data_IF_312491399824
#
_entry.id   IF_312491399824
#
_cell.length_a   1.000
_cell.length_b   1.000
_cell.length_c   1.000
_cell.angle_alpha   90.00
_cell.angle_beta   90.00
_cell.angle_gamma   90.00
#
_symmetry.space_group_name_H-M   'P 1'
#
loop_
_entity.id
_entity.type
_entity.pdbx_description
1 polymer ?
#
# COMPACT_ATOMS: atom_id res chain seq x y z
N UNK A 1 -3.27 10.34 -21.02
CA UNK A 1 -1.81 11.08 -21.74
C UNK A 1 -1.04 11.95 -20.45
N UNK A 2 -1.67 13.23 -19.72
CA UNK A 2 -1.51 13.82 -18.95
C UNK A 2 -0.57 12.61 -17.54
N UNK A 3 -1.68 12.31 -17.04
CA UNK A 3 -1.29 11.15 -16.01
C UNK A 3 0.04 10.29 -16.56
N UNK A 4 -0.17 9.97 -17.51
CA UNK A 4 1.15 8.81 -17.93
C UNK A 4 2.47 9.60 -18.02
N UNK A 5 2.42 10.63 -18.27
CA UNK A 5 3.80 11.69 -18.61
C UNK A 5 4.35 11.97 -17.13
N UNK A 6 3.21 12.79 -16.27
CA UNK A 6 3.29 12.64 -15.08
C UNK A 6 4.03 11.97 -14.10
N UNK A 7 3.53 10.37 -14.12
CA UNK A 7 4.09 9.47 -13.54
C UNK A 7 5.64 8.96 -14.30
N UNK A 8 5.90 8.89 -15.22
CA UNK A 8 6.87 8.32 -15.85
C UNK A 8 7.97 9.60 -15.49
N UNK A 9 7.25 10.87 -15.82
CA UNK A 9 8.43 12.23 -14.91
C UNK A 9 8.94 12.03 -13.24
N UNK A 10 7.97 11.52 -12.90
CA UNK A 10 8.63 11.51 -11.22
C UNK A 10 8.99 10.11 -11.03
N UNK A 11 9.19 8.71 -12.04
CA UNK A 11 9.93 7.69 -12.16
C UNK A 11 11.28 8.13 -12.55
N UNK A 12 11.54 8.76 -13.40
CA UNK A 12 12.71 9.07 -13.85
C UNK A 12 13.85 9.92 -13.34
N UNK A 13 12.55 10.83 -12.10
CA UNK A 13 13.14 11.47 -11.21
C UNK A 13 13.79 11.47 -10.13
N UNK A 14 12.61 9.94 -9.62
CA UNK A 14 13.21 9.43 -8.57
C UNK A 14 14.01 8.31 -8.22
N UNK A 15 13.63 7.23 -9.40
CA UNK A 15 13.83 6.01 -9.62
C UNK A 15 13.81 5.39 -8.66
N UNK A 16 12.70 5.00 -8.59
CA UNK A 16 11.47 3.75 -7.54
C UNK A 16 11.96 2.24 -7.82
N UNK A 17 12.61 1.62 -6.87
CA UNK A 17 12.68 0.36 -7.31
C UNK A 17 11.25 -0.49 -7.63
N UNK A 18 10.10 -0.28 -6.66
CA UNK A 18 8.26 -0.40 -6.92
C UNK A 18 7.98 0.95 -6.64
N UNK A 19 6.48 -0.09 -7.07
CA UNK A 19 5.25 1.17 -7.00
C UNK A 19 3.76 0.61 -5.46
N UNK A 20 3.50 1.12 -4.78
CA UNK A 20 2.93 1.13 -4.00
C UNK A 20 1.57 1.71 -4.96
N UNK A 21 0.36 1.06 -5.07
CA UNK A 21 -1.12 1.63 -5.16
C UNK A 21 -1.85 1.25 -4.08
N UNK A 22 -3.04 1.62 -4.19
CA UNK A 22 -4.08 1.69 -3.04
C UNK A 22 -5.06 1.23 -3.96
N UNK A 23 -5.61 -0.22 -3.61
CA UNK A 23 -6.37 -1.39 -4.43
C UNK A 23 -7.54 -0.57 -4.77
N UNK A 24 -8.33 -0.77 -5.87
CA UNK A 24 -9.56 -0.28 -5.91
C UNK A 24 -10.99 -0.70 -4.71
N UNK A 25 -11.64 0.62 -4.02
CA UNK A 25 -12.72 0.03 -3.11
C UNK A 25 -14.20 -0.59 -3.96
N UNK A 26 -14.69 -1.18 -3.77
CA UNK A 26 -16.32 -0.95 -3.90
C UNK A 26 -16.97 -0.35 -3.73
N UNK A 27 -17.10 0.88 -4.35
CA UNK A 27 -17.96 2.07 -3.67
C UNK A 27 -19.55 2.36 -4.62
N UNK A 28 -20.16 2.81 -3.93
CA UNK A 28 -21.76 2.70 -4.30
C UNK A 28 -21.97 3.25 -5.66
N UNK A 29 -20.86 3.64 -5.99
CA UNK A 29 -21.08 4.55 -7.74
C UNK A 29 -20.09 3.90 -8.56
N UNK A 30 -20.66 3.08 -9.59
CA UNK A 30 -19.76 2.28 -10.88
C UNK A 30 -19.14 3.12 -12.06
N UNK A 31 -19.72 4.89 -12.01
CA UNK A 31 -19.37 4.94 -12.89
C UNK A 31 -17.96 5.91 -12.31
N UNK A 32 -18.25 6.26 -11.22
CA UNK A 32 -16.62 6.75 -10.55
C UNK A 32 -15.53 6.27 -10.14
N UNK A 33 -15.92 4.66 -9.80
CA UNK A 33 -15.20 3.76 -9.61
C UNK A 33 -14.53 3.29 -10.83
N UNK A 34 -15.07 3.54 -12.31
CA UNK A 34 -14.55 3.63 -13.69
C UNK A 34 -13.70 3.99 -13.89
N UNK A 35 -14.30 5.50 -13.43
CA UNK A 35 -12.89 6.71 -14.27
C UNK A 35 -11.62 6.78 -13.35
N UNK A 36 -11.85 6.27 -11.75
CA UNK A 36 -10.54 5.85 -10.21
C UNK A 36 -9.95 4.85 -11.34
N UNK A 37 -10.70 3.56 -11.67
CA UNK A 37 -9.58 2.89 -12.32
C UNK A 37 -9.20 2.76 -13.62
N UNK A 38 -9.33 3.75 -14.22
CA UNK A 38 -8.91 4.36 -15.65
C UNK A 38 -7.25 4.92 -15.66
N UNK A 39 -7.44 6.00 -13.97
CA UNK A 39 -6.54 6.92 -13.88
C UNK A 39 -5.90 5.82 -13.15
N UNK A 40 -6.19 4.72 -12.39
CA UNK A 40 -4.81 3.52 -11.81
C UNK A 40 -4.13 3.29 -12.89
N UNK A 41 -5.07 2.71 -14.18
CA UNK A 41 -4.39 1.67 -14.76
C UNK A 41 -3.25 2.28 -15.63
N UNK A 42 -3.47 3.60 -16.12
CA UNK A 42 -2.44 4.20 -16.70
C UNK A 42 -1.47 4.91 -16.03
N UNK A 43 -1.50 4.78 -14.29
CA UNK A 43 -0.60 5.30 -14.25
C UNK A 43 0.98 3.76 -13.63
N UNK A 44 -0.52 2.94 -13.43
CA UNK A 44 0.23 1.19 -13.52
C UNK A 44 0.83 1.11 -14.65
N UNK A 45 0.64 1.31 -15.80
CA UNK A 45 0.76 1.14 -17.24
C UNK A 45 2.21 2.41 -17.39
N UNK A 46 2.66 3.12 -16.84
CA UNK A 46 3.99 3.52 -16.73
C UNK A 46 4.81 3.22 -16.38
N UNK A 47 4.03 2.69 -14.92
CA UNK A 47 4.92 2.16 -13.93
C UNK A 47 6.31 0.66 -14.78
N UNK A 48 4.84 -0.36 -15.66
CA UNK A 48 5.59 -1.36 -16.02
C UNK A 48 5.99 -0.83 -17.01
N UNK A 49 6.10 0.07 -18.25
CA UNK A 49 6.88 0.68 -19.34
C UNK A 49 8.22 1.22 -18.79
N UNK A 50 8.61 1.02 -17.36
CA UNK A 50 10.05 1.02 -16.88
C UNK A 50 10.44 -0.15 -16.08
N UNK A 51 9.88 -0.97 -16.59
CA UNK A 51 9.99 -2.40 -15.61
C UNK A 51 10.03 -2.53 -14.32
N UNK A 52 8.83 -1.31 -13.43
CA UNK A 52 8.52 -1.35 -12.22
C UNK A 52 7.60 -2.29 -11.61
N UNK A 53 7.86 -2.84 -10.57
CA UNK A 53 6.89 -3.81 -9.72
C UNK A 53 6.10 -2.94 -8.99
N UNK A 54 4.53 -3.70 -9.37
CA UNK A 54 3.50 -2.92 -8.75
C UNK A 54 2.73 -3.67 -7.57
N UNK A 55 2.87 -3.10 -6.37
CA UNK A 55 2.16 -3.85 -5.47
C UNK A 55 0.84 -3.46 -4.88
N UNK A 56 -0.28 -3.99 -4.65
CA UNK A 56 -1.72 -3.18 -4.61
C UNK A 56 -1.95 -3.57 -3.04
N UNK A 57 -2.76 -2.33 -2.12
CA UNK A 57 -2.91 -2.26 -0.97
C UNK A 57 -4.78 -1.73 -0.72
N UNK A 58 -5.27 -2.78 0.24
CA UNK A 58 -6.36 -2.62 0.63
C UNK A 58 -6.55 -1.20 1.15
N UNK A 59 -7.74 -0.58 1.19
CA UNK A 59 -7.75 1.07 2.23
C UNK A 59 -7.69 0.25 3.41
N UNK A 60 -8.03 -0.52 3.99
CA UNK A 60 -7.90 -1.16 4.92
C UNK A 60 -6.68 -1.35 5.50
N UNK A 61 -5.73 -2.29 4.66
CA UNK A 61 -5.05 -2.50 5.02
C UNK A 61 -4.00 -1.48 5.35
N UNK A 62 -4.22 -0.19 4.58
CA UNK A 62 -3.01 1.17 4.88
C UNK A 62 -3.42 1.33 5.96
N UNK A 63 -4.51 2.06 6.57
CA UNK A 63 -5.08 1.89 7.66
C UNK A 63 -4.16 1.39 8.83
N UNK A 64 -4.81 0.01 8.81
CA UNK A 64 -4.28 -0.89 9.71
C UNK A 64 -2.52 -1.13 10.07
N UNK A 65 -1.70 -0.57 8.65
CA UNK A 65 -0.54 -0.44 9.04
C UNK A 65 -0.21 0.67 9.87
N UNK A 66 -0.38 1.48 9.35
CA UNK A 66 0.13 3.05 9.78
C UNK A 66 -0.73 3.37 11.65
N UNK A 67 -2.16 3.14 11.82
CA UNK A 67 -2.59 3.36 13.09
C UNK A 67 -2.83 2.54 13.49
N UNK A 68 -2.66 0.84 13.48
CA UNK A 68 -3.37 0.00 14.06
C UNK A 68 -5.02 -0.33 14.03
N UNK A 69 -5.50 0.51 13.39
CA UNK A 69 -6.70 0.34 13.09
C UNK A 69 -7.04 0.34 11.78
N UNK A 70 -7.69 -0.40 11.44
CA UNK A 70 -8.37 -0.22 9.95
C UNK A 70 -9.73 0.67 9.57
N UNK A 71 -10.35 1.08 10.71
CA UNK A 71 -11.31 2.17 10.47
C UNK A 71 -10.84 3.23 11.00
N UNK A 72 -9.71 3.70 10.99
CA UNK A 72 -9.15 4.97 11.15
C UNK A 72 -9.55 6.43 10.23
N UNK A 73 -9.53 7.45 10.71
CA UNK A 73 -9.46 8.59 9.79
C UNK A 73 -8.30 8.73 8.72
N UNK A 74 -9.16 9.62 7.59
CA UNK A 74 -7.73 9.80 7.03
C UNK A 74 -6.90 10.95 8.05
N UNK A 75 -7.72 12.04 8.59
CA UNK A 75 -6.84 12.83 9.58
C UNK A 75 -5.51 11.89 10.67
N UNK A 76 -6.65 10.70 11.07
CA UNK A 76 -5.41 10.36 12.37
C UNK A 76 -4.63 9.49 11.26
N UNK A 77 -3.97 8.67 9.78
CA UNK A 77 -3.23 8.33 9.11
C UNK A 77 -2.27 9.79 9.30
N UNK A 78 -2.67 10.66 8.41
CA UNK A 78 -1.92 11.74 8.72
C UNK A 78 -1.08 12.32 9.49
N UNK A 79 -1.52 12.33 10.78
CA UNK A 79 -0.61 12.73 12.28
C UNK A 79 -0.07 11.44 12.89
N UNK A 80 -0.22 10.50 12.60
CA UNK A 80 0.29 8.94 12.55
C UNK A 80 1.84 9.62 11.73
N UNK A 81 1.57 9.10 10.47
CA UNK A 81 2.72 9.34 8.99
C UNK A 81 3.98 10.62 10.09
N UNK A 82 3.13 11.73 10.35
CA UNK A 82 4.02 12.78 10.66
C UNK A 82 4.59 12.28 12.03
N UNK A 83 4.35 11.88 12.40
CA UNK A 83 5.13 11.47 13.88
C UNK A 83 6.13 10.47 13.54
N UNK A 84 5.81 9.30 13.24
CA UNK A 84 6.55 7.73 12.62
C UNK A 84 7.47 8.51 11.61
N UNK A 85 7.44 9.46 10.74
CA UNK A 85 7.84 10.26 9.63
C UNK A 85 9.60 11.36 10.37
N UNK A 86 9.12 12.44 11.34
CA UNK A 86 9.24 13.12 12.13
C UNK A 86 9.31 14.43 11.29
N UNK A 87 8.15 14.26 10.33
CA UNK A 87 7.84 15.56 9.15
C UNK A 87 7.46 16.67 9.87
N UNK A 88 7.37 17.86 10.37
CA UNK A 88 7.49 18.86 11.00
C UNK A 88 5.68 19.44 9.99
N UNK A 89 5.42 20.38 11.31
CA UNK A 89 4.15 20.73 10.91
C UNK A 89 4.16 21.78 9.65
N UNK A 90 5.38 22.50 9.58
CA UNK A 90 5.05 22.87 7.96
C UNK A 90 5.44 22.57 7.09
N UNK A 91 6.11 21.31 7.03
CA UNK A 91 6.02 20.35 5.88
C UNK A 91 5.19 19.12 5.82
N UNK A 92 4.21 19.06 6.73
CA UNK A 92 3.02 18.14 6.10
C UNK A 92 2.18 18.76 4.99
N UNK A 93 2.19 17.66 3.99
CA UNK A 93 1.47 17.93 3.11
C UNK A 93 0.03 18.78 3.15
N UNK A 94 0.09 19.66 2.80
CA UNK A 94 -1.36 20.66 2.67
C UNK A 94 -2.72 19.78 2.38
N UNK A 95 -2.41 19.04 1.45
CA UNK A 95 -3.29 18.07 0.04
C UNK A 95 -3.49 16.67 1.05
N UNK A 96 -4.03 16.22 1.21
CA UNK A 96 -4.51 14.99 2.04
C UNK A 96 -4.16 13.54 0.53
N UNK A 97 -4.52 14.61 -0.48
CA UNK A 97 -4.36 13.06 -1.56
C UNK A 97 -2.62 12.93 -1.49
N UNK A 98 -1.82 13.71 -1.19
CA UNK A 98 -0.09 13.79 -1.08
C UNK A 98 -0.27 12.62 0.33
N UNK A 99 -0.77 12.95 1.20
CA UNK A 99 -0.87 11.75 2.21
C UNK A 99 -1.40 10.83 1.94
N UNK A 100 -2.47 10.17 1.39
CA UNK A 100 -2.82 9.12 0.90
C UNK A 100 -1.49 8.19 0.03
N UNK A 101 -0.92 8.97 -0.88
CA UNK A 101 0.32 8.86 -1.44
C UNK A 101 1.11 8.11 -0.60
N UNK A 102 1.77 8.58 0.57
CA UNK A 102 2.52 8.41 1.22
C UNK A 102 2.38 7.80 2.14
N UNK A 103 1.15 7.04 2.33
CA UNK A 103 0.52 6.24 3.58
C UNK A 103 0.90 4.74 3.09
N UNK A 104 0.44 4.82 1.03
CA UNK A 104 0.45 3.29 0.69
C UNK A 104 2.25 3.08 0.30
N UNK A 105 3.28 3.78 0.21
CA UNK A 105 4.10 4.02 0.23
C UNK A 105 4.38 3.71 1.89
N UNK A 106 4.68 4.09 2.83
CA UNK A 106 4.64 3.87 3.98
C UNK A 106 3.82 2.23 4.36
N UNK A 107 2.99 2.00 4.34
CA UNK A 107 2.44 0.42 4.13
C UNK A 107 3.05 -0.44 3.58
N UNK A 108 3.80 -0.16 2.51
CA UNK A 108 4.15 -1.03 1.12
C UNK A 108 5.89 -1.53 2.08
N UNK A 109 6.51 -0.22 2.87
CA UNK A 109 7.60 -0.98 3.07
C UNK A 109 7.88 -1.03 4.47
N UNK A 110 6.70 -1.08 5.78
CA UNK A 110 6.41 -2.02 6.58
C UNK A 110 5.78 -3.52 5.93
N UNK A 111 5.50 -3.93 4.97
CA UNK A 111 4.99 -4.95 4.27
C UNK A 111 6.33 -5.93 4.13
N UNK A 112 7.51 -5.09 3.22
CA UNK A 112 8.82 -6.06 2.73
C UNK A 112 9.00 -6.57 4.27
N UNK A 113 9.43 -5.79 5.15
CA UNK A 113 10.20 -5.89 5.81
C UNK A 113 9.64 -7.48 6.90
N UNK A 114 8.60 -7.45 6.71
CA UNK A 114 7.58 -8.39 7.23
C UNK A 114 8.12 -10.12 6.78
N UNK A 115 8.57 -11.25 7.34
CA UNK A 115 8.66 -12.46 6.62
C UNK A 115 7.68 -12.58 6.67
N UNK A 116 7.76 -13.05 4.84
CA UNK A 116 6.22 -14.33 4.63
C UNK A 116 6.07 -15.11 5.65
N UNK A 117 4.93 -14.57 7.06
CA UNK A 117 4.02 -16.02 7.34
C UNK A 117 4.11 -16.88 6.59
N UNK A 118 4.75 -18.20 6.22
CA UNK A 118 4.06 -19.40 5.49
C UNK A 118 2.58 -19.58 6.31
N UNK A 119 1.44 -19.40 4.92
CA UNK A 119 0.25 -19.29 5.45
C UNK A 119 -0.34 -20.32 6.79
N UNK A 120 -0.85 -19.40 7.96
CA UNK A 120 -1.51 -19.99 9.11
C UNK A 120 -1.72 -21.62 8.70
N UNK A 121 -1.27 -22.56 9.33
CA UNK A 121 -2.24 -24.02 9.42
C UNK A 121 -3.47 -24.09 9.93
N UNK A 122 -4.41 -23.58 9.22
CA UNK A 122 -6.20 -23.72 9.64
C UNK A 122 -6.65 -24.67 10.24
N UNK A 123 -5.65 -25.76 10.90
CA UNK A 123 -5.61 -26.87 11.45
C UNK A 123 -4.82 -27.35 12.25
N UNK A 124 -4.57 -27.37 13.60
CA UNK A 124 -3.68 -28.48 14.38
C UNK A 124 -3.44 -29.69 13.33
N UNK A 125 -3.91 -30.63 12.69
CA UNK A 125 -3.86 -31.81 12.28
C UNK A 125 -2.52 -31.22 10.90
N UNK A 126 -2.74 -30.09 9.94
CA UNK A 126 -1.85 -29.33 8.98
C UNK A 126 -0.54 -29.06 9.43
N UNK A 127 -0.74 -28.34 10.82
CA UNK A 127 1.01 -28.18 11.81
C UNK A 127 1.35 -29.52 11.84
N UNK A 128 0.80 -30.51 12.33
CA UNK A 128 1.24 -31.75 12.93
C UNK A 128 1.78 -32.23 11.57
N UNK A 129 1.15 -32.20 10.51
CA UNK A 129 1.75 -33.02 9.54
C UNK A 129 3.01 -32.31 8.46
N UNK A 130 3.33 -31.04 8.82
CA UNK A 130 4.53 -30.24 8.83
C UNK A 130 5.46 -30.75 9.36
N UNK A 131 5.17 -30.92 10.65
CA UNK A 131 6.26 -30.40 11.87
C UNK A 131 6.53 -31.83 12.85
N UNK A 132 6.69 -33.04 12.20
CA UNK A 132 6.46 -34.46 12.74
C UNK A 132 7.50 -34.42 13.84
N UNK A 133 8.85 -33.75 13.65
CA UNK A 133 10.01 -33.97 14.59
C UNK A 133 9.67 -32.79 15.90
N UNK A 134 8.23 -32.06 16.34
CA UNK A 134 8.51 -31.43 17.46
C UNK A 134 7.22 -31.91 17.63
N UNK A 135 6.67 -33.06 17.43
CA UNK A 135 5.53 -34.06 18.06
C UNK A 135 5.77 -35.43 18.87
N UNK A 136 6.79 -35.95 18.23
CA UNK A 136 7.25 -36.69 18.85
C UNK A 136 8.02 -36.52 20.28
N UNK A 137 7.49 -36.06 21.60
CA UNK A 137 7.59 -36.40 22.86
C UNK A 137 7.42 -38.06 23.50
#
# INVERSE_FOLDING_TARGET
RRIFERITGIIESYLPDELAIEAPFFGKNVQSMLKLGRAQGVAMAAALSRDIPIMEYAPLKIKMAITGNGQASKEQVADMLQRMLNISEADMPIFMDATDGLAAAYCHFLQMGRPRSEKNCDSWKDFATKHPDRIKG
#
